data_IF_219481652747
#
_entry.id   IF_219481652747
#
_cell.length_a   1.000
_cell.length_b   1.000
_cell.length_c   1.000
_cell.angle_alpha   90.00
_cell.angle_beta   90.00
_cell.angle_gamma   90.00
#
_symmetry.space_group_name_H-M   'P 1'
#
loop_
_entity.id
_entity.type
_entity.pdbx_description
1 polymer ?
2 non-polymer ?
3 non-polymer ?
4 non-polymer ?
5 non-polymer ?
6 water ?
#
# COMPACT_ATOMS: atom_id res chain seq x y z
N UNK A 15 -16.47 -29.67 16.15
CA UNK A 15 -15.72 -29.67 14.90
C UNK A 15 -16.36 -28.79 13.82
N UNK A 16 -15.67 -28.67 12.70
CA UNK A 16 -16.12 -27.87 11.57
C UNK A 16 -15.60 -28.55 10.32
N UNK A 17 -16.48 -29.27 9.62
CA UNK A 17 -16.14 -29.97 8.40
C UNK A 17 -16.94 -29.43 7.23
N UNK A 18 -17.22 -28.11 7.25
CA UNK A 18 -17.99 -27.51 6.17
C UNK A 18 -17.30 -27.71 4.83
N UNK A 19 -15.98 -27.71 4.82
CA UNK A 19 -15.19 -27.70 3.61
C UNK A 19 -14.81 -29.09 3.10
N UNK A 20 -15.02 -30.14 3.87
CA UNK A 20 -14.87 -31.49 3.33
C UNK A 20 -15.80 -31.68 2.13
N UNK A 21 -15.39 -32.57 1.22
CA UNK A 21 -16.18 -32.93 0.04
C UNK A 21 -16.38 -31.80 -0.96
N UNK A 22 -15.94 -30.57 -0.64
CA UNK A 22 -15.96 -29.52 -1.64
C UNK A 22 -14.82 -29.81 -2.60
N UNK A 23 -15.15 -30.11 -3.85
CA UNK A 23 -14.15 -30.31 -4.87
C UNK A 23 -14.09 -29.17 -5.85
N UNK A 24 -15.22 -28.57 -6.20
CA UNK A 24 -15.22 -27.41 -7.07
C UNK A 24 -15.05 -26.14 -6.26
N UNK A 25 -13.97 -25.44 -6.53
CA UNK A 25 -13.63 -24.19 -5.91
C UNK A 25 -12.24 -23.86 -6.35
N UNK A 26 -11.96 -22.60 -6.66
CA UNK A 26 -10.61 -22.16 -6.93
C UNK A 26 -10.38 -20.87 -6.15
N UNK A 27 -9.15 -20.67 -5.70
CA UNK A 27 -8.84 -19.60 -4.76
C UNK A 27 -7.55 -18.92 -5.19
N UNK A 28 -7.55 -17.60 -5.17
CA UNK A 28 -6.41 -16.80 -5.60
C UNK A 28 -6.09 -15.77 -4.54
N UNK A 29 -4.81 -15.43 -4.44
CA UNK A 29 -4.35 -14.28 -3.67
C UNK A 29 -4.58 -13.02 -4.48
N UNK A 30 -5.07 -11.97 -3.84
CA UNK A 30 -5.13 -10.64 -4.45
C UNK A 30 -4.23 -9.74 -3.61
N UNK A 31 -3.27 -9.10 -4.26
CA UNK A 31 -2.42 -8.12 -3.60
C UNK A 31 -2.80 -6.74 -4.11
N UNK A 32 -2.97 -5.79 -3.20
CA UNK A 32 -3.24 -4.41 -3.56
C UNK A 32 -2.20 -3.50 -2.94
N UNK A 33 -1.57 -2.67 -3.76
CA UNK A 33 -0.65 -1.68 -3.21
C UNK A 33 -1.39 -0.58 -2.46
N UNK A 34 -2.68 -0.39 -2.75
CA UNK A 34 -3.46 0.73 -2.29
C UNK A 34 -4.52 0.28 -1.30
N UNK A 35 -4.52 0.88 -0.12
CA UNK A 35 -5.64 0.73 0.80
C UNK A 35 -6.90 1.38 0.23
N UNK A 36 -6.75 2.47 -0.51
CA UNK A 36 -7.90 3.09 -1.14
C UNK A 36 -8.66 2.13 -2.04
N UNK A 37 -7.94 1.33 -2.82
CA UNK A 37 -8.57 0.40 -3.75
C UNK A 37 -9.36 -0.67 -3.01
N UNK A 38 -8.84 -1.15 -1.89
CA UNK A 38 -9.60 -2.06 -1.03
C UNK A 38 -10.91 -1.44 -0.62
N UNK A 39 -10.88 -0.21 -0.11
CA UNK A 39 -12.11 0.42 0.33
C UNK A 39 -13.11 0.58 -0.82
N UNK A 40 -12.62 0.95 -2.00
CA UNK A 40 -13.53 1.10 -3.15
C UNK A 40 -14.11 -0.24 -3.58
N UNK A 41 -13.32 -1.32 -3.48
CA UNK A 41 -13.83 -2.64 -3.81
C UNK A 41 -14.93 -3.05 -2.84
N UNK A 42 -14.72 -2.79 -1.55
CA UNK A 42 -15.73 -3.15 -0.56
C UNK A 42 -17.00 -2.35 -0.80
N UNK A 43 -16.87 -1.07 -1.14
CA UNK A 43 -18.03 -0.20 -1.31
C UNK A 43 -18.84 -0.56 -2.55
N UNK A 44 -18.18 -0.83 -3.67
CA UNK A 44 -18.88 -0.98 -4.94
C UNK A 44 -18.87 -2.39 -5.47
N UNK A 45 -18.20 -3.31 -4.80
CA UNK A 45 -18.22 -4.73 -5.16
C UNK A 45 -17.68 -4.95 -6.57
N UNK A 46 -16.49 -4.40 -6.82
CA UNK A 46 -15.80 -4.54 -8.09
C UNK A 46 -14.30 -4.67 -7.83
N UNK A 47 -13.59 -5.21 -8.83
CA UNK A 47 -12.14 -5.29 -8.77
C UNK A 47 -11.58 -5.28 -10.19
N UNK A 48 -10.26 -5.16 -10.28
CA UNK A 48 -9.53 -5.32 -11.52
C UNK A 48 -8.09 -5.63 -11.17
N UNK A 49 -7.47 -6.51 -11.93
CA UNK A 49 -6.10 -6.94 -11.72
C UNK A 49 -5.23 -6.47 -12.89
N UNK A 50 -4.03 -7.03 -12.99
CA UNK A 50 -3.15 -6.80 -14.13
C UNK A 50 -3.74 -7.46 -15.35
N UNK A 51 -3.09 -7.31 -16.51
CA UNK A 51 -3.60 -8.04 -17.66
C UNK A 51 -3.47 -9.54 -17.45
N UNK A 52 -2.30 -10.01 -17.01
CA UNK A 52 -2.16 -11.45 -16.84
C UNK A 52 -2.93 -11.92 -15.63
N UNK A 53 -3.13 -11.04 -14.64
CA UNK A 53 -3.97 -11.39 -13.52
C UNK A 53 -5.42 -11.55 -13.93
N UNK A 54 -5.95 -10.58 -14.66
CA UNK A 54 -7.32 -10.69 -15.15
C UNK A 54 -7.50 -11.94 -15.99
N UNK A 55 -6.52 -12.25 -16.82
CA UNK A 55 -6.65 -13.38 -17.71
C UNK A 55 -6.75 -14.69 -16.94
N UNK A 56 -5.97 -14.80 -15.86
CA UNK A 56 -6.01 -16.01 -15.02
C UNK A 56 -7.36 -16.16 -14.33
N UNK A 57 -7.87 -15.07 -13.77
CA UNK A 57 -9.15 -15.10 -13.07
C UNK A 57 -10.30 -15.37 -14.02
N UNK A 58 -10.29 -14.74 -15.18
CA UNK A 58 -11.36 -14.91 -16.14
C UNK A 58 -11.43 -16.36 -16.60
N UNK A 59 -10.27 -16.99 -16.79
CA UNK A 59 -10.26 -18.37 -17.22
C UNK A 59 -10.80 -19.30 -16.14
N UNK A 60 -10.43 -19.05 -14.87
CA UNK A 60 -10.94 -19.87 -13.79
C UNK A 60 -12.42 -19.62 -13.55
N UNK A 61 -12.87 -18.37 -13.69
CA UNK A 61 -14.29 -18.09 -13.52
C UNK A 61 -15.12 -18.74 -14.61
N UNK A 62 -14.66 -18.65 -15.86
CA UNK A 62 -15.46 -19.15 -16.99
C UNK A 62 -15.49 -20.67 -17.03
N UNK A 63 -14.36 -21.33 -16.79
CA UNK A 63 -14.31 -22.78 -16.83
C UNK A 63 -14.89 -23.41 -15.58
N UNK A 64 -15.14 -22.63 -14.54
CA UNK A 64 -15.85 -23.18 -13.40
C UNK A 64 -17.33 -23.33 -13.70
N UNK A 65 -17.89 -22.45 -14.52
CA UNK A 65 -19.23 -22.61 -15.05
C UNK A 65 -20.24 -22.84 -13.93
N UNK A 66 -20.23 -21.95 -12.95
CA UNK A 66 -21.18 -21.99 -11.87
C UNK A 66 -21.12 -23.23 -10.98
N UNK A 67 -20.15 -24.12 -11.18
CA UNK A 67 -20.08 -25.36 -10.42
C UNK A 67 -19.46 -25.18 -9.04
N UNK A 68 -18.80 -24.07 -8.78
CA UNK A 68 -18.24 -23.79 -7.49
C UNK A 68 -17.81 -22.34 -7.42
N UNK A 69 -17.31 -21.91 -6.26
CA UNK A 69 -16.88 -20.51 -6.12
C UNK A 69 -15.45 -20.28 -6.57
N UNK A 70 -15.19 -19.04 -7.00
CA UNK A 70 -13.83 -18.52 -7.10
C UNK A 70 -13.68 -17.50 -5.99
N UNK A 71 -12.84 -17.80 -5.01
CA UNK A 71 -12.59 -16.94 -3.89
C UNK A 71 -11.33 -16.11 -4.08
N UNK A 72 -11.31 -14.94 -3.48
CA UNK A 72 -10.20 -14.00 -3.58
C UNK A 72 -9.78 -13.60 -2.18
N UNK A 73 -8.51 -13.80 -1.87
CA UNK A 73 -7.93 -13.52 -0.57
C UNK A 73 -7.11 -12.25 -0.69
N UNK A 74 -7.64 -11.15 -0.14
CA UNK A 74 -7.08 -9.81 -0.32
C UNK A 74 -6.06 -9.48 0.75
N UNK A 75 -5.02 -8.78 0.34
CA UNK A 75 -3.96 -8.38 1.25
C UNK A 75 -3.29 -7.14 0.65
N UNK A 76 -3.10 -6.12 1.48
CA UNK A 76 -2.38 -4.92 1.06
C UNK A 76 -0.89 -5.15 1.23
N UNK A 77 -0.14 -5.02 0.13
CA UNK A 77 1.31 -5.20 0.18
C UNK A 77 1.95 -4.38 1.27
N UNK A 78 2.75 -5.06 2.09
CA UNK A 78 3.45 -4.44 3.18
C UNK A 78 2.68 -4.35 4.47
N UNK A 79 1.36 -4.46 4.43
CA UNK A 79 0.55 -4.27 5.61
C UNK A 79 0.75 -5.36 6.66
N UNK A 80 1.22 -6.54 6.26
CA UNK A 80 1.45 -7.62 7.19
C UNK A 80 0.22 -8.42 7.58
N UNK A 81 -0.93 -8.18 6.95
CA UNK A 81 -2.15 -8.91 7.26
C UNK A 81 -3.01 -9.02 6.01
N UNK A 82 -3.83 -10.07 5.97
CA UNK A 82 -4.91 -10.16 5.01
C UNK A 82 -6.10 -9.37 5.55
N UNK A 83 -6.85 -8.75 4.65
CA UNK A 83 -7.91 -7.85 5.06
C UNK A 83 -9.30 -8.35 4.70
N UNK A 84 -9.43 -9.43 3.96
CA UNK A 84 -10.76 -9.93 3.69
C UNK A 84 -10.76 -11.00 2.62
N UNK A 85 -11.97 -11.50 2.36
CA UNK A 85 -12.28 -12.53 1.37
C UNK A 85 -13.43 -12.05 0.53
N UNK A 86 -13.31 -12.18 -0.77
CA UNK A 86 -14.40 -11.87 -1.67
C UNK A 86 -14.58 -13.04 -2.63
N UNK A 87 -15.75 -13.09 -3.23
CA UNK A 87 -16.02 -14.06 -4.27
C UNK A 87 -16.17 -13.33 -5.59
N UNK A 88 -15.57 -13.89 -6.63
CA UNK A 88 -15.69 -13.33 -7.96
C UNK A 88 -17.08 -13.62 -8.51
N UNK A 89 -17.77 -12.58 -8.98
CA UNK A 89 -19.17 -12.72 -9.39
C UNK A 89 -19.45 -12.31 -10.82
N UNK A 90 -18.43 -12.18 -11.66
CA UNK A 90 -18.64 -11.94 -13.07
C UNK A 90 -17.35 -12.25 -13.81
N UNK A 91 -17.49 -12.46 -15.11
CA UNK A 91 -16.32 -12.50 -15.96
C UNK A 91 -15.72 -11.11 -16.07
N UNK A 92 -14.54 -11.04 -16.67
CA UNK A 92 -13.84 -9.77 -16.80
C UNK A 92 -14.37 -9.01 -18.00
N UNK A 93 -14.77 -7.76 -17.78
CA UNK A 93 -15.07 -6.81 -18.82
C UNK A 93 -13.80 -6.00 -19.06
N UNK A 94 -13.19 -6.15 -20.21
CA UNK A 94 -11.90 -5.54 -20.42
C UNK A 94 -11.98 -4.12 -20.91
N UNK A 95 -13.17 -3.60 -21.19
CA UNK A 95 -13.31 -2.29 -21.80
C UNK A 95 -14.26 -1.48 -20.91
N UNK A 96 -13.68 -0.79 -19.93
CA UNK A 96 -14.46 -0.01 -18.99
C UNK A 96 -13.76 1.31 -18.74
N UNK A 97 -14.42 2.17 -17.98
CA UNK A 97 -13.88 3.48 -17.64
C UNK A 97 -12.47 3.38 -17.07
N UNK A 98 -11.58 4.21 -17.56
CA UNK A 98 -10.22 4.23 -17.05
C UNK A 98 -10.11 5.15 -15.83
N UNK A 99 -9.09 4.91 -15.02
CA UNK A 99 -8.76 5.83 -13.95
C UNK A 99 -9.62 5.78 -12.72
N UNK A 100 -10.38 4.69 -12.50
CA UNK A 100 -11.22 4.63 -11.31
C UNK A 100 -10.47 4.16 -10.08
N UNK A 101 -9.25 3.64 -10.21
CA UNK A 101 -8.45 3.18 -9.10
C UNK A 101 -7.32 4.16 -8.80
N UNK A 102 -6.56 3.87 -7.75
CA UNK A 102 -5.50 4.78 -7.33
C UNK A 102 -4.49 5.04 -8.45
N UNK A 103 -3.95 4.00 -9.05
CA UNK A 103 -3.11 4.13 -10.23
C UNK A 103 -3.93 3.87 -11.48
N UNK A 104 -3.51 4.48 -12.58
CA UNK A 104 -4.13 4.27 -13.88
C UNK A 104 -3.58 3.06 -14.61
N UNK A 105 -3.18 2.04 -13.86
CA UNK A 105 -2.51 0.87 -14.42
C UNK A 105 -3.47 -0.21 -14.89
N UNK A 106 -4.69 -0.24 -14.37
CA UNK A 106 -5.58 -1.39 -14.49
C UNK A 106 -6.62 -1.18 -15.58
N UNK A 107 -6.77 -2.17 -16.45
CA UNK A 107 -7.68 -2.13 -17.58
C UNK A 107 -8.80 -3.15 -17.38
N UNK A 108 -10.01 -2.67 -17.17
CA UNK A 108 -11.17 -3.54 -17.06
C UNK A 108 -11.76 -3.54 -15.66
N UNK A 109 -12.70 -4.46 -15.45
CA UNK A 109 -13.50 -4.54 -14.24
C UNK A 109 -14.20 -5.89 -14.19
N UNK A 110 -14.36 -6.43 -12.99
CA UNK A 110 -15.27 -7.54 -12.80
C UNK A 110 -15.95 -7.40 -11.45
N UNK A 111 -17.08 -8.06 -11.30
CA UNK A 111 -17.83 -7.94 -10.07
C UNK A 111 -17.27 -8.87 -9.02
N UNK A 112 -17.33 -8.43 -7.78
CA UNK A 112 -17.00 -9.29 -6.64
C UNK A 112 -18.11 -9.14 -5.62
N UNK A 113 -18.10 -10.03 -4.64
CA UNK A 113 -18.99 -9.96 -3.49
C UNK A 113 -18.16 -10.25 -2.26
N UNK A 114 -17.96 -9.23 -1.42
CA UNK A 114 -17.13 -9.39 -0.25
C UNK A 114 -17.82 -10.23 0.81
N UNK A 115 -17.06 -11.12 1.41
CA UNK A 115 -17.56 -12.16 2.32
C UNK A 115 -17.13 -11.87 3.74
N UNK A 116 -15.83 -11.73 3.97
CA UNK A 116 -15.26 -11.33 5.24
C UNK A 116 -14.50 -10.04 5.00
N UNK A 117 -14.71 -9.06 5.84
CA UNK A 117 -13.81 -7.94 5.98
C UNK A 117 -13.28 -8.00 7.40
N UNK A 118 -12.10 -8.58 7.57
CA UNK A 118 -11.47 -8.59 8.87
C UNK A 118 -9.98 -8.79 8.67
N UNK A 119 -9.20 -8.20 9.57
CA UNK A 119 -7.75 -8.26 9.49
C UNK A 119 -7.25 -9.53 10.14
N UNK A 120 -6.41 -10.25 9.42
CA UNK A 120 -5.85 -11.52 9.88
C UNK A 120 -4.33 -11.41 9.73
N UNK A 121 -3.59 -11.38 10.83
CA UNK A 121 -2.14 -11.20 10.74
C UNK A 121 -1.46 -12.31 9.97
N UNK A 122 -0.41 -11.96 9.24
CA UNK A 122 0.34 -12.98 8.52
C UNK A 122 0.82 -14.08 9.45
N UNK A 123 1.01 -13.77 10.72
CA UNK A 123 1.50 -14.78 11.66
C UNK A 123 0.54 -15.96 11.77
N UNK A 124 -0.75 -15.73 11.51
CA UNK A 124 -1.76 -16.78 11.58
C UNK A 124 -1.75 -17.69 10.36
N UNK A 125 -1.10 -17.26 9.28
CA UNK A 125 -1.14 -17.95 8.02
C UNK A 125 0.22 -18.37 7.48
N UNK A 126 1.33 -17.91 8.05
CA UNK A 126 2.62 -18.10 7.39
C UNK A 126 3.08 -19.54 7.37
N UNK A 127 2.49 -20.42 8.17
CA UNK A 127 2.92 -21.80 8.23
C UNK A 127 2.26 -22.67 7.17
N UNK A 128 1.35 -22.12 6.38
CA UNK A 128 0.77 -22.83 5.24
C UNK A 128 1.61 -22.48 4.02
N UNK A 129 2.13 -23.49 3.34
CA UNK A 129 3.01 -23.29 2.22
C UNK A 129 2.38 -23.83 0.96
N UNK A 130 2.74 -23.24 -0.17
CA UNK A 130 2.11 -23.49 -1.46
C UNK A 130 3.02 -24.38 -2.30
N UNK A 131 2.62 -25.63 -2.50
CA UNK A 131 3.45 -26.55 -3.25
C UNK A 131 3.60 -26.12 -4.70
N UNK A 132 2.71 -25.28 -5.20
CA UNK A 132 2.78 -24.76 -6.56
C UNK A 132 3.59 -23.47 -6.64
N UNK A 133 4.11 -22.97 -5.52
CA UNK A 133 4.96 -21.79 -5.52
C UNK A 133 6.18 -22.06 -4.65
N UNK A 134 6.95 -23.07 -5.04
CA UNK A 134 8.24 -23.39 -4.43
C UNK A 134 8.16 -23.56 -2.93
N UNK A 135 7.02 -24.04 -2.44
CA UNK A 135 6.79 -24.30 -1.02
C UNK A 135 6.85 -23.02 -0.20
N UNK A 136 6.69 -21.87 -0.84
CA UNK A 136 6.76 -20.61 -0.12
C UNK A 136 5.53 -20.43 0.75
N UNK A 137 5.65 -19.69 1.86
CA UNK A 137 4.46 -19.41 2.67
C UNK A 137 3.42 -18.69 1.84
N UNK A 138 2.16 -19.00 2.10
CA UNK A 138 1.09 -18.35 1.39
C UNK A 138 1.11 -16.84 1.58
N UNK A 139 1.72 -16.37 2.67
CA UNK A 139 1.82 -14.96 2.97
C UNK A 139 2.92 -14.25 2.20
N UNK A 140 3.69 -14.99 1.40
CA UNK A 140 4.71 -14.42 0.53
C UNK A 140 4.33 -14.56 -0.94
N UNK A 141 3.05 -14.47 -1.24
CA UNK A 141 2.51 -14.61 -2.58
C UNK A 141 2.46 -13.27 -3.30
N UNK A 142 2.47 -13.32 -4.62
CA UNK A 142 2.22 -12.17 -5.46
C UNK A 142 0.76 -12.17 -5.91
N UNK A 143 0.34 -11.06 -6.52
CA UNK A 143 -1.02 -10.95 -7.01
C UNK A 143 -1.39 -12.11 -7.92
N UNK A 144 -2.63 -12.59 -7.77
CA UNK A 144 -3.26 -13.71 -8.50
C UNK A 144 -2.48 -15.01 -8.41
N UNK A 145 -1.65 -15.17 -7.40
CA UNK A 145 -1.11 -16.48 -7.08
C UNK A 145 -2.27 -17.40 -6.76
N UNK A 146 -2.36 -18.52 -7.46
CA UNK A 146 -3.42 -19.47 -7.14
C UNK A 146 -3.01 -20.35 -5.97
N UNK A 147 -3.99 -20.71 -5.16
CA UNK A 147 -3.78 -21.50 -3.96
C UNK A 147 -4.38 -22.89 -4.19
N UNK A 148 -3.62 -23.96 -3.96
CA UNK A 148 -4.19 -25.29 -4.11
C UNK A 148 -5.36 -25.47 -3.15
N UNK A 149 -6.37 -26.21 -3.60
CA UNK A 149 -7.63 -26.25 -2.86
C UNK A 149 -7.43 -26.72 -1.44
N UNK A 150 -6.54 -27.68 -1.22
CA UNK A 150 -6.40 -28.21 0.12
C UNK A 150 -5.74 -27.19 1.05
N UNK A 151 -4.80 -26.39 0.52
CA UNK A 151 -4.23 -25.31 1.33
C UNK A 151 -5.23 -24.17 1.47
N UNK A 152 -6.06 -23.95 0.45
CA UNK A 152 -7.05 -22.87 0.52
C UNK A 152 -8.08 -23.14 1.60
N UNK A 153 -8.46 -24.40 1.79
CA UNK A 153 -9.40 -24.73 2.85
C UNK A 153 -8.83 -24.40 4.21
N UNK A 154 -7.53 -24.69 4.41
CA UNK A 154 -6.87 -24.38 5.67
C UNK A 154 -6.81 -22.88 5.92
N UNK A 155 -6.58 -22.10 4.87
CA UNK A 155 -6.53 -20.66 5.02
C UNK A 155 -7.89 -20.11 5.37
N UNK A 156 -8.93 -20.59 4.69
CA UNK A 156 -10.28 -20.10 4.94
C UNK A 156 -10.74 -20.41 6.36
N UNK A 157 -10.50 -21.62 6.83
CA UNK A 157 -10.86 -21.96 8.20
C UNK A 157 -10.18 -21.05 9.20
N UNK A 158 -8.91 -20.73 8.96
CA UNK A 158 -8.19 -19.82 9.83
C UNK A 158 -8.84 -18.43 9.80
N UNK A 159 -9.09 -17.91 8.61
CA UNK A 159 -9.62 -16.55 8.50
C UNK A 159 -10.97 -16.44 9.19
N UNK A 160 -11.82 -17.45 8.99
CA UNK A 160 -13.16 -17.39 9.54
C UNK A 160 -13.17 -17.50 11.05
N UNK A 161 -12.21 -18.20 11.62
CA UNK A 161 -12.24 -18.46 13.05
C UNK A 161 -11.31 -17.54 13.83
N UNK A 162 -10.64 -16.60 13.17
CA UNK A 162 -9.81 -15.63 13.88
C UNK A 162 -10.66 -14.57 14.55
N UNK A 163 -10.17 -14.05 15.67
CA UNK A 163 -10.85 -12.98 16.40
C UNK A 163 -9.86 -12.09 17.15
N UNK B 16 18.86 23.50 -8.80
CA UNK B 16 19.60 24.64 -9.35
C UNK B 16 19.24 25.94 -8.62
N UNK B 17 18.08 26.51 -8.97
CA UNK B 17 17.53 27.64 -8.24
C UNK B 17 16.94 27.25 -6.90
N UNK B 18 16.81 25.96 -6.64
CA UNK B 18 16.06 25.47 -5.49
C UNK B 18 17.00 24.84 -4.48
N UNK B 19 16.73 25.07 -3.19
CA UNK B 19 17.43 24.42 -2.09
C UNK B 19 18.95 24.59 -2.20
N UNK B 20 19.38 25.73 -2.71
CA UNK B 20 20.82 25.97 -2.82
C UNK B 20 21.45 25.99 -1.44
N UNK B 21 20.85 26.74 -0.51
CA UNK B 21 21.37 26.87 0.85
C UNK B 21 20.30 26.37 1.81
N UNK B 22 20.39 25.09 2.17
CA UNK B 22 19.73 24.56 3.35
C UNK B 22 20.83 24.15 4.33
N UNK B 23 21.52 25.15 4.88
CA UNK B 23 22.74 24.90 5.65
C UNK B 23 22.52 23.82 6.70
N UNK B 24 21.39 23.86 7.39
CA UNK B 24 20.96 22.80 8.29
C UNK B 24 19.73 22.13 7.71
N UNK B 25 19.20 21.18 8.43
CA UNK B 25 18.00 20.48 7.99
C UNK B 25 18.09 18.99 8.18
N UNK B 26 16.93 18.34 8.23
CA UNK B 26 16.85 16.89 8.23
C UNK B 26 15.68 16.47 7.36
N UNK B 27 15.83 15.34 6.65
CA UNK B 27 14.90 14.95 5.60
C UNK B 27 14.51 13.49 5.78
N UNK B 28 13.22 13.20 5.62
CA UNK B 28 12.69 11.86 5.78
C UNK B 28 11.83 11.49 4.58
N UNK B 29 11.82 10.21 4.26
CA UNK B 29 10.86 9.65 3.32
C UNK B 29 9.54 9.42 4.03
N UNK B 30 8.44 9.67 3.33
CA UNK B 30 7.11 9.33 3.79
C UNK B 30 6.51 8.39 2.76
N UNK B 31 6.04 7.24 3.21
CA UNK B 31 5.34 6.32 2.32
C UNK B 31 3.88 6.25 2.75
N UNK B 32 2.97 6.06 1.81
CA UNK B 32 1.55 5.97 2.12
C UNK B 32 0.89 4.83 1.36
N UNK B 33 0.03 4.09 2.04
CA UNK B 33 -0.89 3.15 1.42
C UNK B 33 -2.09 3.80 0.77
N UNK B 34 -2.25 5.11 0.90
CA UNK B 34 -3.49 5.77 0.55
C UNK B 34 -3.19 7.08 -0.14
N UNK B 35 -3.63 7.22 -1.39
CA UNK B 35 -3.50 8.51 -2.05
C UNK B 35 -4.55 9.49 -1.52
N UNK B 36 -5.69 8.98 -1.04
CA UNK B 36 -6.66 9.83 -0.36
C UNK B 36 -6.04 10.56 0.82
N UNK B 37 -5.23 9.86 1.61
CA UNK B 37 -4.57 10.49 2.76
C UNK B 37 -3.65 11.60 2.30
N UNK B 38 -2.98 11.42 1.16
CA UNK B 38 -2.14 12.46 0.62
C UNK B 38 -2.98 13.66 0.20
N UNK B 39 -4.15 13.41 -0.38
CA UNK B 39 -5.01 14.52 -0.77
C UNK B 39 -5.50 15.28 0.45
N UNK B 40 -5.87 14.55 1.51
CA UNK B 40 -6.25 15.21 2.76
C UNK B 40 -5.10 16.01 3.33
N UNK B 41 -3.89 15.47 3.22
CA UNK B 41 -2.70 16.16 3.70
C UNK B 41 -2.49 17.46 2.95
N UNK B 42 -2.57 17.41 1.62
CA UNK B 42 -2.36 18.60 0.82
C UNK B 42 -3.43 19.63 1.12
N UNK B 43 -4.65 19.16 1.35
CA UNK B 43 -5.78 20.07 1.52
C UNK B 43 -5.74 20.78 2.87
N UNK B 44 -5.30 20.09 3.91
CA UNK B 44 -5.38 20.64 5.26
C UNK B 44 -4.03 20.83 5.92
N UNK B 45 -2.93 20.52 5.23
CA UNK B 45 -1.59 20.75 5.74
C UNK B 45 -1.38 20.04 7.08
N UNK B 46 -1.63 18.74 7.08
CA UNK B 46 -1.48 17.91 8.26
C UNK B 46 -1.03 16.52 7.81
N UNK B 47 -0.41 15.78 8.71
CA UNK B 47 0.00 14.42 8.40
C UNK B 47 0.06 13.62 9.68
N UNK B 48 0.17 12.31 9.52
CA UNK B 48 0.27 11.38 10.61
C UNK B 48 1.03 10.17 10.10
N UNK B 49 1.94 9.64 10.92
CA UNK B 49 2.70 8.47 10.59
C UNK B 49 2.35 7.33 11.54
N UNK B 50 3.19 6.31 11.55
CA UNK B 50 3.13 5.24 12.54
C UNK B 50 3.48 5.78 13.91
N UNK B 51 3.40 4.93 14.94
CA UNK B 51 3.81 5.38 16.26
C UNK B 51 5.31 5.60 16.31
N UNK B 52 6.10 4.63 15.84
CA UNK B 52 7.54 4.85 15.81
C UNK B 52 7.92 5.89 14.78
N UNK B 53 7.20 5.96 13.66
CA UNK B 53 7.49 7.01 12.70
C UNK B 53 7.18 8.38 13.26
N UNK B 54 6.08 8.49 13.98
CA UNK B 54 5.79 9.75 14.66
C UNK B 54 6.90 10.11 15.64
N UNK B 55 7.40 9.14 16.39
CA UNK B 55 8.44 9.46 17.36
C UNK B 55 9.74 9.91 16.69
N UNK B 56 10.13 9.29 15.58
CA UNK B 56 11.34 9.72 14.89
C UNK B 56 11.20 11.15 14.39
N UNK B 57 10.04 11.48 13.86
CA UNK B 57 9.82 12.79 13.26
C UNK B 57 9.72 13.86 14.34
N UNK B 58 8.96 13.57 15.39
CA UNK B 58 8.86 14.47 16.52
C UNK B 58 10.24 14.79 17.08
N UNK B 59 11.02 13.74 17.35
CA UNK B 59 12.37 13.92 17.88
C UNK B 59 13.20 14.80 16.97
N UNK B 60 13.20 14.52 15.67
CA UNK B 60 13.94 15.36 14.76
C UNK B 60 13.43 16.79 14.77
N UNK B 61 12.12 16.97 14.90
CA UNK B 61 11.56 18.32 14.89
C UNK B 61 11.94 19.08 16.15
N UNK B 62 11.80 18.43 17.31
CA UNK B 62 12.12 19.10 18.57
C UNK B 62 13.61 19.41 18.66
N UNK B 63 14.47 18.45 18.29
CA UNK B 63 15.91 18.67 18.37
C UNK B 63 16.37 19.73 17.40
N UNK B 64 15.54 20.09 16.43
CA UNK B 64 15.94 21.10 15.48
C UNK B 64 15.71 22.50 16.04
N UNK B 65 14.83 22.62 17.04
CA UNK B 65 14.53 23.85 17.76
C UNK B 65 14.44 25.05 16.83
N UNK B 66 13.84 24.85 15.65
CA UNK B 66 13.66 25.92 14.69
C UNK B 66 14.89 26.34 13.93
N UNK B 67 16.04 25.70 14.16
CA UNK B 67 17.28 26.13 13.52
C UNK B 67 17.36 25.75 12.04
N UNK B 68 16.59 24.76 11.60
CA UNK B 68 16.57 24.38 10.22
C UNK B 68 15.25 23.73 9.87
N UNK B 69 15.02 23.46 8.60
CA UNK B 69 13.78 22.79 8.18
C UNK B 69 13.86 21.27 8.22
N UNK B 70 12.73 20.66 8.57
CA UNK B 70 12.57 19.20 8.48
C UNK B 70 11.66 18.93 7.29
N UNK B 71 12.21 18.35 6.23
CA UNK B 71 11.48 18.07 5.00
C UNK B 71 10.98 16.63 4.98
N UNK B 72 9.90 16.43 4.25
CA UNK B 72 9.25 15.15 4.08
C UNK B 72 9.10 14.89 2.60
N UNK B 73 9.56 13.74 2.14
CA UNK B 73 9.51 13.36 0.73
C UNK B 73 8.47 12.25 0.57
N UNK B 74 7.37 12.57 -0.09
CA UNK B 74 6.18 11.74 -0.09
C UNK B 74 6.15 10.85 -1.33
N UNK B 75 5.79 9.59 -1.12
CA UNK B 75 5.63 8.64 -2.21
C UNK B 75 4.51 7.67 -1.83
N UNK B 76 3.60 7.43 -2.75
CA UNK B 76 2.57 6.43 -2.56
C UNK B 76 3.12 5.05 -2.96
N UNK B 77 2.93 4.05 -2.09
CA UNK B 77 3.36 2.72 -2.42
C UNK B 77 2.79 2.26 -3.74
N UNK B 78 3.66 1.65 -4.53
CA UNK B 78 3.30 1.07 -5.80
C UNK B 78 3.02 2.07 -6.89
N UNK B 79 3.15 3.36 -6.61
CA UNK B 79 2.87 4.35 -7.63
C UNK B 79 4.00 4.47 -8.63
N UNK B 80 5.21 4.08 -8.26
CA UNK B 80 6.37 4.27 -9.10
C UNK B 80 6.84 5.70 -9.20
N UNK B 81 6.34 6.59 -8.34
CA UNK B 81 6.76 7.98 -8.41
C UNK B 81 6.62 8.64 -7.05
N UNK B 82 7.42 9.67 -6.83
CA UNK B 82 7.27 10.52 -5.66
C UNK B 82 6.23 11.56 -6.03
N UNK B 83 5.48 12.04 -5.05
CA UNK B 83 4.37 12.93 -5.35
C UNK B 83 4.51 14.35 -4.81
N UNK B 84 5.53 14.64 -4.00
CA UNK B 84 5.76 16.01 -3.60
C UNK B 84 6.61 16.10 -2.37
N UNK B 85 6.75 17.32 -1.87
CA UNK B 85 7.64 17.64 -0.77
C UNK B 85 6.89 18.53 0.20
N UNK B 86 6.97 18.24 1.49
CA UNK B 86 6.39 19.06 2.53
C UNK B 86 7.44 19.35 3.58
N UNK B 87 7.23 20.44 4.33
CA UNK B 87 8.04 20.74 5.50
C UNK B 87 7.18 20.56 6.74
N UNK B 88 7.73 19.90 7.74
CA UNK B 88 6.98 19.61 8.94
C UNK B 88 6.96 20.86 9.81
N UNK B 89 5.77 21.34 10.17
CA UNK B 89 5.60 22.67 10.75
C UNK B 89 5.15 22.66 12.22
N UNK B 90 5.21 21.53 12.90
CA UNK B 90 4.87 21.48 14.31
C UNK B 90 5.29 20.15 14.87
N UNK B 91 5.33 20.08 16.19
CA UNK B 91 5.55 18.82 16.88
C UNK B 91 4.28 17.97 16.80
N UNK B 92 4.36 16.78 17.34
CA UNK B 92 3.33 15.76 17.14
C UNK B 92 2.35 15.81 18.30
N UNK B 93 1.08 16.05 18.00
CA UNK B 93 0.03 15.86 18.98
C UNK B 93 -0.41 14.41 18.94
N UNK B 94 -0.26 13.69 20.03
CA UNK B 94 -0.57 12.27 20.06
C UNK B 94 -2.00 11.98 20.45
N UNK B 95 -2.76 12.97 20.92
CA UNK B 95 -4.12 12.74 21.40
C UNK B 95 -5.02 13.62 20.56
N UNK B 96 -5.50 13.08 19.44
CA UNK B 96 -6.32 13.83 18.49
C UNK B 96 -7.51 12.97 18.08
N UNK B 97 -8.37 13.56 17.25
CA UNK B 97 -9.59 12.90 16.81
C UNK B 97 -9.28 11.60 16.09
N UNK B 98 -10.03 10.56 16.42
CA UNK B 98 -9.82 9.27 15.80
C UNK B 98 -10.56 9.16 14.48
N UNK B 99 -10.04 8.31 13.61
CA UNK B 99 -10.75 7.93 12.40
C UNK B 99 -10.79 8.95 11.29
N UNK B 100 -9.87 9.92 11.27
CA UNK B 100 -9.89 10.95 10.23
C UNK B 100 -9.13 10.55 8.97
N UNK B 101 -8.35 9.48 9.02
CA UNK B 101 -7.56 9.05 7.87
C UNK B 101 -8.19 7.82 7.24
N UNK B 102 -7.51 7.27 6.26
CA UNK B 102 -8.02 6.11 5.55
C UNK B 102 -8.13 4.90 6.45
N UNK B 103 -7.29 4.83 7.47
CA UNK B 103 -7.40 3.78 8.47
C UNK B 103 -7.33 4.40 9.85
N UNK B 104 -7.91 3.70 10.82
CA UNK B 104 -7.88 4.11 12.21
C UNK B 104 -6.51 3.97 12.83
N UNK B 105 -5.64 3.17 12.24
CA UNK B 105 -4.31 2.94 12.79
C UNK B 105 -3.43 4.19 12.76
N UNK B 106 -3.81 5.23 12.03
CA UNK B 106 -3.02 6.46 11.99
C UNK B 106 -3.56 7.36 13.10
N UNK B 107 -2.83 7.43 14.21
CA UNK B 107 -3.22 8.16 15.39
C UNK B 107 -2.28 9.35 15.60
N UNK B 108 -2.84 10.49 15.94
CA UNK B 108 -2.04 11.67 16.16
C UNK B 108 -2.03 12.57 14.95
N UNK B 109 -1.28 13.65 15.07
CA UNK B 109 -1.32 14.66 14.02
C UNK B 109 -0.18 15.65 14.23
N UNK B 110 0.36 16.14 13.12
CA UNK B 110 1.25 17.29 13.13
C UNK B 110 1.02 18.12 11.88
N UNK B 111 1.46 19.37 11.96
CA UNK B 111 1.29 20.28 10.85
C UNK B 111 2.42 20.12 9.85
N UNK B 112 2.07 20.30 8.59
CA UNK B 112 3.01 20.28 7.48
C UNK B 112 2.72 21.49 6.61
N UNK B 113 3.68 21.84 5.76
CA UNK B 113 3.50 22.87 4.75
C UNK B 113 3.97 22.29 3.42
N UNK B 114 3.04 22.01 2.52
CA UNK B 114 3.43 21.47 1.23
C UNK B 114 4.09 22.55 0.38
N UNK B 115 5.18 22.18 -0.25
CA UNK B 115 5.96 23.08 -1.08
C UNK B 115 5.86 22.69 -2.55
N UNK B 116 6.04 21.42 -2.85
CA UNK B 116 5.88 20.90 -4.18
C UNK B 116 4.81 19.82 -4.16
N UNK B 117 3.89 19.87 -5.10
CA UNK B 117 2.99 18.77 -5.40
C UNK B 117 3.22 18.42 -6.85
N UNK B 118 3.90 17.30 -7.10
CA UNK B 118 4.39 16.97 -8.42
C UNK B 118 4.74 15.50 -8.46
N UNK B 119 4.26 14.79 -9.49
CA UNK B 119 4.68 13.42 -9.74
C UNK B 119 6.02 13.42 -10.45
N UNK B 120 7.01 12.80 -9.83
CA UNK B 120 8.34 12.65 -10.39
C UNK B 120 8.62 11.15 -10.45
N UNK B 121 8.95 10.60 -11.62
CA UNK B 121 9.21 9.16 -11.71
C UNK B 121 10.40 8.71 -10.89
N UNK B 122 10.30 7.50 -10.33
CA UNK B 122 11.42 6.94 -9.60
C UNK B 122 12.65 6.76 -10.47
N UNK B 123 12.48 6.68 -11.79
CA UNK B 123 13.63 6.58 -12.68
C UNK B 123 14.54 7.80 -12.57
N UNK B 124 13.98 8.94 -12.18
CA UNK B 124 14.71 10.18 -11.98
C UNK B 124 15.53 10.17 -10.70
N UNK B 125 15.27 9.23 -9.81
CA UNK B 125 15.78 9.28 -8.46
C UNK B 125 16.52 8.04 -8.05
N UNK B 126 16.51 6.98 -8.83
CA UNK B 126 16.92 5.70 -8.30
C UNK B 126 18.42 5.48 -8.33
N UNK B 127 19.20 6.40 -8.88
CA UNK B 127 20.65 6.32 -8.79
C UNK B 127 21.22 7.04 -7.58
N UNK B 128 20.35 7.60 -6.73
CA UNK B 128 20.75 8.18 -5.46
C UNK B 128 20.63 7.10 -4.39
N UNK B 129 21.74 6.75 -3.78
CA UNK B 129 21.77 5.68 -2.80
C UNK B 129 21.99 6.24 -1.40
N UNK B 130 21.45 5.55 -0.39
CA UNK B 130 21.52 5.99 0.99
C UNK B 130 22.62 5.22 1.73
N UNK B 131 23.69 5.93 2.08
CA UNK B 131 24.76 5.31 2.82
C UNK B 131 24.34 4.86 4.21
N UNK B 132 23.26 5.41 4.76
CA UNK B 132 22.75 4.92 6.04
C UNK B 132 21.73 3.80 5.88
N UNK B 133 21.44 3.39 4.67
CA UNK B 133 20.53 2.29 4.41
C UNK B 133 21.17 1.28 3.45
N UNK B 134 22.39 0.87 3.77
CA UNK B 134 23.05 -0.22 3.06
C UNK B 134 23.26 0.13 1.60
N UNK B 135 23.41 1.42 1.30
CA UNK B 135 23.50 1.91 -0.06
C UNK B 135 22.31 1.49 -0.91
N UNK B 136 21.16 1.28 -0.28
CA UNK B 136 19.97 1.00 -1.05
C UNK B 136 19.51 2.27 -1.77
N UNK B 137 18.91 2.15 -2.95
CA UNK B 137 18.41 3.34 -3.63
C UNK B 137 17.36 4.04 -2.79
N UNK B 138 17.28 5.36 -2.97
CA UNK B 138 16.36 6.14 -2.16
C UNK B 138 14.92 5.75 -2.45
N UNK B 139 14.65 5.32 -3.69
CA UNK B 139 13.34 4.89 -4.11
C UNK B 139 12.89 3.59 -3.48
N UNK B 140 13.80 2.88 -2.80
CA UNK B 140 13.48 1.66 -2.08
C UNK B 140 13.37 1.90 -0.58
N UNK B 141 12.99 3.09 -0.19
CA UNK B 141 12.97 3.43 1.22
C UNK B 141 11.63 3.05 1.85
N UNK B 142 11.67 2.87 3.15
CA UNK B 142 10.47 2.69 3.95
C UNK B 142 10.06 4.01 4.60
N UNK B 143 8.86 4.02 5.15
CA UNK B 143 8.34 5.21 5.78
C UNK B 143 9.26 5.69 6.90
N UNK B 144 9.49 7.01 6.95
CA UNK B 144 10.33 7.72 7.91
C UNK B 144 11.79 7.27 7.86
N UNK B 145 12.22 6.65 6.77
CA UNK B 145 13.64 6.51 6.52
C UNK B 145 14.28 7.87 6.48
N UNK B 146 15.27 8.10 7.34
CA UNK B 146 15.96 9.37 7.25
C UNK B 146 16.96 9.35 6.12
N UNK B 147 17.14 10.51 5.51
CA UNK B 147 17.95 10.68 4.32
C UNK B 147 19.18 11.51 4.69
N UNK B 148 20.39 11.10 4.31
CA UNK B 148 21.54 11.97 4.51
C UNK B 148 21.38 13.27 3.73
N UNK B 149 21.79 14.37 4.37
CA UNK B 149 21.44 15.69 3.88
C UNK B 149 21.97 15.96 2.48
N UNK B 150 23.10 15.39 2.12
CA UNK B 150 23.63 15.66 0.80
C UNK B 150 22.93 14.82 -0.25
N UNK B 151 22.43 13.65 0.13
CA UNK B 151 21.54 12.92 -0.77
C UNK B 151 20.18 13.61 -0.84
N UNK B 152 19.68 14.08 0.30
CA UNK B 152 18.42 14.80 0.34
C UNK B 152 18.45 16.01 -0.58
N UNK B 153 19.53 16.78 -0.52
CA UNK B 153 19.66 17.94 -1.40
C UNK B 153 19.51 17.54 -2.86
N UNK B 154 20.09 16.40 -3.24
CA UNK B 154 20.00 15.97 -4.62
C UNK B 154 18.56 15.63 -5.01
N UNK B 155 17.84 14.95 -4.12
CA UNK B 155 16.47 14.58 -4.42
C UNK B 155 15.58 15.81 -4.48
N UNK B 156 15.71 16.70 -3.50
CA UNK B 156 14.93 17.93 -3.49
C UNK B 156 15.13 18.74 -4.77
N UNK B 157 16.37 18.88 -5.21
CA UNK B 157 16.63 19.63 -6.43
C UNK B 157 16.11 18.91 -7.67
N UNK B 158 16.08 17.58 -7.66
CA UNK B 158 15.52 16.85 -8.80
C UNK B 158 14.01 17.05 -8.86
N UNK B 159 13.33 16.90 -7.72
CA UNK B 159 11.89 17.04 -7.69
C UNK B 159 11.50 18.45 -8.07
N UNK B 160 12.27 19.44 -7.63
CA UNK B 160 11.93 20.84 -7.87
C UNK B 160 11.99 21.19 -9.34
N UNK B 161 13.01 20.72 -10.04
CA UNK B 161 13.27 21.08 -11.41
C UNK B 161 12.53 20.23 -12.43
N UNK B 162 11.94 19.11 -12.00
CA UNK B 162 11.35 18.17 -12.94
C UNK B 162 10.15 18.78 -13.65
N UNK B 163 10.07 18.57 -14.96
CA UNK B 163 8.99 19.13 -15.74
C UNK B 163 8.26 18.06 -16.52
#
# INVERSE_FOLDING_TARGET
MGSSYHHHHHHSSGENLYFQHMKHGRVFIIKSYSEDDIHRSIKYNIWCSTEHGNKRLDAAYRSMNGKGPVYLLFSVNGSGHFCGVAEMKSAVDYNTCAGVWSQDKWKGRFDVRWIFVKDVPNSQLRHIRLENNENKPVTNSRDTQEVPLEKAKQVLKIIASYKHTTS
MGSSYHHHHHHSSGENLYFQHMKHGRVFIIKSYSEDDIHRSIKYNIWCSTEHGNKRLDAAYRSMNGKGPVYLLFSVNGSGHFCGVAEMKSAVDYNTCAGVWSQDKWKGRFDVRWIFVKDVPNSQLRHIRLENNENKPVTNSRDTQEVPLEKAKQVLKIIASYKHTTS
#
